data_IF_726323551051
#
_entry.id   IF_726323551051
#
_cell.length_a   1.000
_cell.length_b   1.000
_cell.length_c   1.000
_cell.angle_alpha   90.00
_cell.angle_beta   90.00
_cell.angle_gamma   90.00
#
_symmetry.space_group_name_H-M   'P 1'
#
loop_
_entity.id
_entity.type
_entity.pdbx_description
1 polymer ?
#
# COMPACT_ATOMS: atom_id res chain seq x y z
N UNK A 1 -1.65 19.69 10.88
CA UNK A 1 -1.73 18.33 10.47
C UNK A 1 -0.26 18.10 11.67
N UNK A 2 -0.27 16.84 12.29
CA UNK A 2 0.90 16.09 13.02
C UNK A 2 1.33 15.13 12.12
N UNK A 3 2.45 15.79 11.73
CA UNK A 3 3.26 15.30 10.32
C UNK A 3 3.60 13.40 10.49
N UNK A 4 4.03 13.29 12.36
CA UNK A 4 4.60 12.01 12.88
C UNK A 4 3.27 10.99 12.93
N UNK A 5 2.22 11.84 13.39
CA UNK A 5 1.04 10.60 13.48
C UNK A 5 0.19 10.35 11.93
N UNK A 6 0.95 11.34 10.91
CA UNK A 6 0.04 10.98 9.65
C UNK A 6 1.19 9.93 8.99
N UNK A 7 2.11 10.27 9.30
CA UNK A 7 3.68 9.25 8.74
C UNK A 7 3.56 7.51 9.16
N UNK A 8 2.73 7.94 10.60
CA UNK A 8 2.50 6.47 11.35
C UNK A 8 1.06 5.50 10.37
N UNK A 9 0.49 6.13 9.79
CA UNK A 9 -0.99 6.07 9.82
C UNK A 9 -0.83 5.40 8.28
N UNK A 10 0.12 6.47 7.28
CA UNK A 10 0.25 6.24 5.83
C UNK A 10 1.41 4.62 6.23
N UNK A 11 2.46 4.62 6.99
CA UNK A 11 3.08 3.55 7.47
C UNK A 11 2.30 2.21 7.88
N UNK A 12 1.29 2.52 8.15
CA UNK A 12 0.67 1.22 8.72
C UNK A 12 -0.39 0.72 7.59
N UNK A 13 -0.37 1.83 6.61
CA UNK A 13 -1.73 1.08 5.41
C UNK A 13 -0.90 0.57 4.52
N UNK A 14 0.40 0.95 4.13
CA UNK A 14 1.54 0.70 3.16
C UNK A 14 1.63 -0.84 3.82
N UNK A 15 2.15 -1.25 4.98
CA UNK A 15 2.35 -2.14 5.43
C UNK A 15 1.38 -3.49 5.71
N UNK A 16 -0.36 -2.88 6.03
CA UNK A 16 -1.17 -3.16 6.32
C UNK A 16 -1.74 -4.30 4.85
N UNK A 17 -1.17 -3.18 3.46
CA UNK A 17 -1.57 -3.40 2.19
C UNK A 17 -0.79 -5.27 1.86
N UNK A 18 0.57 -4.57 1.62
CA UNK A 18 1.63 -5.58 1.74
C UNK A 18 1.71 -6.96 2.14
N UNK A 19 0.91 -7.01 3.82
CA UNK A 19 0.74 -8.27 4.61
C UNK A 19 -0.35 -9.25 3.44
N UNK A 20 -1.53 -8.14 3.19
CA UNK A 20 -2.49 -8.88 2.61
C UNK A 20 -2.28 -9.57 1.13
N UNK A 21 -1.36 -8.76 0.80
CA UNK A 21 -1.17 -9.07 -0.81
C UNK A 21 0.12 -10.12 -1.27
N UNK A 22 0.82 -10.45 -0.06
CA UNK A 22 1.35 -11.42 0.08
C UNK A 22 0.97 -12.80 0.48
N UNK A 23 0.04 -12.67 1.27
CA UNK A 23 -1.36 -13.42 1.79
C UNK A 23 -2.12 -14.50 0.53
N UNK A 24 -2.43 -13.03 -0.62
CA UNK A 24 -3.36 -13.40 -1.63
C UNK A 24 -2.38 -14.34 -2.57
N UNK A 25 -0.79 -13.36 -2.66
CA UNK A 25 -0.04 -14.29 -3.66
C UNK A 25 -0.01 -15.41 -3.56
N UNK A 26 0.38 -15.93 -2.22
CA UNK A 26 0.50 -16.94 -1.87
C UNK A 26 -0.64 -18.23 -2.36
N UNK A 27 -2.06 -17.72 -1.84
CA UNK A 27 -3.28 -18.61 -2.21
C UNK A 27 -3.23 -18.56 -3.83
N UNK A 28 -3.17 -17.65 -4.48
CA UNK A 28 -3.30 -17.89 -5.78
C UNK A 28 -2.44 -18.73 -6.78
N UNK A 29 -0.91 -18.57 -5.93
CA UNK A 29 0.13 -19.67 -6.63
C UNK A 29 0.20 -21.07 -6.35
N UNK A 30 -1.43 -21.10 -5.33
CA UNK A 30 -1.74 -22.78 -5.31
C UNK A 30 -3.25 -22.68 -6.26
N UNK A 31 -3.45 -22.28 -7.05
CA UNK A 31 -4.28 -22.78 -8.46
C UNK A 31 -5.76 -21.83 -8.37
N UNK A 32 -6.01 -20.35 -7.37
CA UNK A 32 -6.97 -20.20 -7.23
C UNK A 32 -7.32 -19.12 -8.56
N UNK A 33 -7.66 -19.35 -9.87
CA UNK A 33 -7.22 -18.88 -11.06
C UNK A 33 -8.13 -17.54 -11.10
N UNK A 34 -9.34 -17.74 -10.61
CA UNK A 34 -10.37 -16.65 -10.80
C UNK A 34 -10.40 -14.99 -10.03
N UNK A 35 -9.27 -14.63 -9.64
CA UNK A 35 -9.32 -13.82 -8.79
C UNK A 35 -7.85 -13.09 -8.75
N UNK A 36 -7.04 -13.61 -9.86
CA UNK A 36 -5.97 -13.08 -10.63
C UNK A 36 -6.19 -11.75 -11.35
N UNK A 37 -7.01 -11.36 -11.57
CA UNK A 37 -7.17 -9.89 -12.19
C UNK A 37 -7.75 -8.85 -11.25
N UNK A 38 -8.75 -9.53 -10.37
CA UNK A 38 -8.78 -8.19 -9.09
C UNK A 38 -7.80 -8.03 -8.41
N UNK A 39 -6.57 -9.08 -8.44
CA UNK A 39 -5.26 -9.02 -7.48
C UNK A 39 -4.63 -7.65 -8.14
N UNK A 40 -4.18 -7.71 -9.34
CA UNK A 40 -3.38 -7.05 -10.20
C UNK A 40 -4.14 -5.57 -10.17
N UNK A 41 -5.59 -5.41 -10.52
CA UNK A 41 -6.14 -4.30 -10.72
C UNK A 41 -5.99 -3.20 -9.23
N UNK A 42 -5.90 -4.29 -8.10
CA UNK A 42 -5.57 -3.68 -6.37
C UNK A 42 -4.28 -3.35 -6.29
N UNK A 43 -3.41 -4.04 -6.85
CA UNK A 43 -1.89 -3.73 -6.85
C UNK A 43 -1.77 -2.39 -7.77
N UNK A 44 -2.08 -2.67 -8.94
CA UNK A 44 -1.72 -1.09 -9.97
C UNK A 44 -2.03 -0.04 -9.50
N UNK A 45 -3.47 -0.31 -8.86
CA UNK A 45 -4.28 0.82 -8.27
C UNK A 45 -3.38 1.46 -6.96
N UNK A 46 -2.97 0.61 -6.05
CA UNK A 46 -2.51 0.98 -4.78
C UNK A 46 -0.21 1.65 -5.28
N UNK A 47 0.19 1.08 -6.22
CA UNK A 47 1.34 1.46 -6.82
C UNK A 47 0.51 2.90 -7.70
N UNK A 48 -0.13 3.46 -7.82
CA UNK A 48 -0.71 4.55 -8.68
C UNK A 48 -0.61 5.41 -7.86
N UNK A 49 -1.60 5.13 -6.48
CA UNK A 49 -1.40 6.12 -6.04
C UNK A 49 -0.26 6.92 -4.84
N UNK A 50 0.50 5.59 -4.53
CA UNK A 50 1.60 6.05 -3.95
C UNK A 50 2.96 6.60 -4.95
N UNK A 51 2.66 6.39 -6.52
CA UNK A 51 3.54 7.00 -7.30
C UNK A 51 3.14 8.30 -7.73
N UNK A 52 1.73 8.93 -7.86
CA UNK A 52 1.39 10.26 -8.08
C UNK A 52 1.31 11.12 -6.47
N UNK A 53 1.49 10.46 -5.77
CA UNK A 53 1.73 11.54 -4.64
C UNK A 53 3.44 11.66 -4.07
N UNK A 54 4.33 10.56 -3.99
CA UNK A 54 5.36 10.53 -3.75
C UNK A 54 6.35 10.25 -5.05
N UNK A 55 5.99 10.83 -5.98
CA UNK A 55 6.53 10.43 -7.19
C UNK A 55 7.54 8.86 -7.57
N UNK A 56 8.75 9.67 -7.50
CA UNK A 56 9.65 8.01 -7.76
C UNK A 56 10.41 7.44 -6.25
N UNK A 57 9.61 7.69 -5.56
CA UNK A 57 9.97 7.43 -3.88
C UNK A 57 9.59 5.65 -4.36
N UNK A 58 10.49 4.71 -4.11
CA UNK A 58 10.40 3.18 -4.14
C UNK A 58 10.36 2.89 -2.56
N UNK A 59 8.92 2.37 -1.74
CA UNK A 59 8.89 1.60 -0.66
C UNK A 59 9.30 0.48 -1.14
N UNK A 60 9.87 -0.17 -1.84
CA UNK A 60 10.24 -1.89 -2.06
C UNK A 60 11.70 -1.98 -2.27
N UNK A 61 12.63 -2.61 -2.46
CA UNK A 61 13.63 -2.84 -2.63
C UNK A 61 13.65 -3.63 -3.86
N UNK A 62 14.85 -4.29 -4.80
CA UNK A 62 15.13 -4.68 -5.70
C UNK A 62 14.31 -6.18 -5.69
N UNK A 63 14.09 -6.55 -4.72
CA UNK A 63 13.90 -8.29 -4.28
C UNK A 63 11.84 -7.89 -4.29
N UNK A 64 11.61 -7.10 -4.68
CA UNK A 64 10.39 -6.47 -4.34
C UNK A 64 9.49 -6.57 -2.65
N UNK A 65 10.83 -6.50 -1.95
CA UNK A 65 10.04 -7.05 -0.24
C UNK A 65 10.30 -5.28 0.32
N UNK A 66 9.18 -4.64 1.09
CA UNK A 66 9.23 -3.82 1.89
C UNK A 66 10.56 -3.38 1.88
N UNK A 67 10.80 -1.95 2.00
CA UNK A 67 11.51 -1.80 2.81
C UNK A 67 11.45 -1.74 4.12
N UNK A 68 12.57 -1.56 4.95
CA UNK A 68 13.02 -1.04 6.58
C UNK A 68 12.15 0.11 6.82
N UNK A 69 11.44 0.14 8.11
CA UNK A 69 10.29 0.60 8.39
C UNK A 69 11.09 2.30 9.08
N UNK A 70 12.58 2.44 9.45
CA UNK A 70 12.95 3.76 8.88
C UNK A 70 13.37 4.44 7.79
N UNK A 71 13.38 3.46 6.69
CA UNK A 71 13.77 4.28 5.34
C UNK A 71 12.26 4.02 4.66
N UNK A 72 10.76 3.53 5.07
CA UNK A 72 9.57 3.85 4.49
C UNK A 72 9.27 5.25 5.60
N UNK A 73 9.63 5.35 6.74
CA UNK A 73 9.36 6.42 7.69
C UNK A 73 9.92 7.83 6.89
N UNK A 74 11.23 7.54 6.89
CA UNK A 74 12.00 9.12 6.31
C UNK A 74 11.25 8.83 5.13
N UNK A 75 10.75 8.44 3.65
CA UNK A 75 10.42 8.79 2.51
C UNK A 75 9.10 9.03 2.67
N UNK A 76 8.24 8.44 3.57
CA UNK A 76 6.78 9.32 3.55
C UNK A 76 7.26 10.91 4.27
N UNK A 77 7.59 10.99 5.58
CA UNK A 77 8.64 11.97 6.17
C UNK A 77 8.53 13.42 5.10
N UNK A 78 8.97 12.93 4.50
CA UNK A 78 10.23 13.84 3.04
C UNK A 78 8.97 13.85 2.15
N UNK A 79 7.90 12.94 1.76
CA UNK A 79 7.15 13.66 0.57
C UNK A 79 6.02 14.50 1.50
N UNK A 80 5.63 14.15 2.73
CA UNK A 80 4.94 14.72 3.57
C UNK A 80 5.01 16.49 3.84
N UNK A 81 6.53 16.61 3.38
CA UNK A 81 6.97 18.31 3.74
C UNK A 81 6.54 19.24 2.68
N UNK A 82 5.78 20.04 3.15
CA UNK A 82 4.97 21.25 2.87
C UNK A 82 3.91 20.87 1.59
N UNK A 83 3.60 19.42 1.61
CA UNK A 83 2.28 18.81 1.10
C UNK A 83 0.72 19.58 1.58
N UNK A 84 -0.17 19.67 0.99
CA UNK A 84 -1.46 20.37 1.31
C UNK A 84 -1.89 19.44 1.94
N UNK A 85 -2.73 19.78 3.17
CA UNK A 85 -3.38 18.63 3.70
C UNK A 85 -4.46 18.31 3.28
N UNK A 86 -5.26 18.79 2.17
CA UNK A 86 -6.18 17.99 1.64
C UNK A 86 -6.27 16.36 1.16
N UNK A 87 -4.73 16.90 0.18
CA UNK A 87 -4.72 15.97 -0.72
C UNK A 87 -3.80 14.55 0.19
N UNK A 88 -3.05 14.88 1.40
CA UNK A 88 -2.80 13.68 2.46
C UNK A 88 -3.78 13.33 2.68
N UNK A 89 -4.84 13.56 3.27
CA UNK A 89 -6.34 12.82 3.71
C UNK A 89 -6.54 12.25 2.83
N UNK A 90 -7.00 12.51 1.35
CA UNK A 90 -7.07 12.29 -0.01
C UNK A 90 -6.15 10.98 -0.51
N UNK A 91 -4.96 10.80 -0.18
CA UNK A 91 -4.45 9.53 -0.05
C UNK A 91 -4.43 8.71 1.07
N UNK A 92 -4.58 8.82 2.23
CA UNK A 92 -5.17 8.33 3.23
C UNK A 92 -5.89 7.51 2.79
N UNK A 93 -7.15 7.96 2.45
CA UNK A 93 -8.29 7.26 2.02
C UNK A 93 -8.06 6.38 0.81
N UNK A 94 -7.11 6.77 -0.12
CA UNK A 94 -7.23 6.03 -1.32
C UNK A 94 -6.56 4.69 -0.27
N UNK A 95 -5.60 4.94 0.23
CA UNK A 95 -4.68 3.70 1.01
C UNK A 95 -5.43 2.78 1.55
N UNK A 96 -6.12 2.89 2.47
CA UNK A 96 -7.24 2.51 3.57
C UNK A 96 -8.34 2.01 2.36
N UNK A 97 -8.95 2.22 1.42
CA UNK A 97 -9.50 1.82 0.56
C UNK A 97 -9.11 0.43 0.12
N UNK A 98 -7.29 0.96 -0.70
CA UNK A 98 -6.87 -0.70 -0.89
C UNK A 98 -6.62 -1.20 -0.01
N UNK A 99 -6.14 -1.19 0.84
CA UNK A 99 -5.67 -1.84 1.91
C UNK A 99 -7.46 -2.82 1.98
N UNK A 100 -8.06 -2.10 2.39
CA UNK A 100 -9.64 -2.47 2.91
C UNK A 100 -10.17 -3.79 1.86
N UNK A 101 -9.39 -3.46 0.56
CA UNK A 101 -9.59 -4.55 -0.52
C UNK A 101 -8.76 -5.71 -1.07
N UNK A 102 -7.85 -5.42 -0.79
CA UNK A 102 -6.65 -6.68 -0.22
C UNK A 102 -7.14 -7.12 0.08
N UNK A 103 -7.16 -7.22 1.54
CA UNK A 103 -7.51 -7.57 2.75
C UNK A 103 -9.39 -8.68 2.58
N UNK A 104 -10.14 -8.04 1.75
CA UNK A 104 -11.33 -8.65 1.10
C UNK A 104 -11.20 -9.68 0.07
N UNK A 105 -10.28 -9.24 -0.63
CA UNK A 105 -10.02 -10.13 -1.82
C UNK A 105 -9.10 -11.38 -1.08
N UNK A 106 -8.28 -11.45 -0.03
CA UNK A 106 -7.73 -12.77 1.02
C UNK A 106 -8.93 -13.50 1.73
N UNK A 107 -9.49 -12.63 1.80
CA UNK A 107 -10.42 -13.64 2.66
C UNK A 107 -11.51 -14.51 1.41
N UNK A 108 -11.98 -13.53 0.26
CA UNK A 108 -12.69 -14.58 -0.33
C UNK A 108 -11.38 -15.96 -1.06
N UNK A 109 -9.78 -15.46 -1.08
CA UNK A 109 -9.24 -16.54 -1.82
C UNK A 109 -9.64 -17.42 -0.44
N UNK A 110 -10.22 -17.73 0.89
CA UNK A 110 -9.48 -18.59 1.38
C UNK A 110 -11.16 -19.41 2.04
N UNK A 111 -12.18 -18.76 0.85
CA UNK A 111 -13.27 -20.02 0.92
C UNK A 111 -13.16 -20.81 -0.16
#
# INVERSE_FOLDING_TARGET
>A
MDLNNVTLEITGLIITFDHYEALAANLLSKGKSGFSDDYGKIQSKNSGHLRAFFGDTTFYDEDKQLKKLSDIKAAIKAGLEGADTKKVHELIEKLEKDAKKMRKLYKALQQ
#
